data_IF_772497328300
#
_entry.id   IF_772497328300
#
_cell.length_a   1.000
_cell.length_b   1.000
_cell.length_c   1.000
_cell.angle_alpha   90.00
_cell.angle_beta   90.00
_cell.angle_gamma   90.00
#
_symmetry.space_group_name_H-M   'P 1'
#
loop_
_entity.id
_entity.type
_entity.pdbx_description
1 polymer ?
#
# COMPACT_ATOMS: atom_id res chain seq x y z
N UNK A 1 -6.65 -1.81 -23.64
CA UNK A 1 -6.42 -1.94 -21.99
C UNK A 1 -7.89 -2.86 -21.93
N UNK A 2 -8.05 -4.41 -20.76
CA UNK A 2 -9.01 -4.76 -20.42
C UNK A 2 -9.43 -5.08 -19.16
N UNK A 3 -10.70 -4.49 -19.16
CA UNK A 3 -11.73 -4.00 -17.66
C UNK A 3 -11.45 -6.06 -17.12
N UNK A 4 -11.57 -5.99 -15.67
CA UNK A 4 -11.74 -7.47 -14.97
C UNK A 4 -13.26 -7.67 -14.94
N UNK A 5 -13.70 -6.38 -14.58
CA UNK A 5 -16.02 -6.38 -14.13
C UNK A 5 -15.92 -5.46 -15.02
N UNK A 6 -16.12 -5.73 -16.08
CA UNK A 6 -16.27 -4.25 -16.74
C UNK A 6 -17.91 -3.36 -16.71
N UNK A 7 -18.78 -4.02 -16.08
CA UNK A 7 -19.98 -3.71 -15.18
C UNK A 7 -19.71 -2.96 -14.18
N UNK A 8 -18.96 -3.21 -13.58
CA UNK A 8 -18.24 -2.39 -12.35
C UNK A 8 -17.71 -1.28 -12.49
N UNK A 9 -16.32 -1.67 -13.54
CA UNK A 9 -14.72 -1.07 -13.48
C UNK A 9 -15.33 0.53 -14.21
N UNK A 10 -16.57 0.47 -15.31
CA UNK A 10 -16.57 0.87 -16.14
C UNK A 10 -18.22 1.79 -15.77
N UNK A 11 -18.45 1.61 -14.55
CA UNK A 11 -19.78 2.30 -14.47
C UNK A 11 -19.56 3.82 -13.63
N UNK A 12 -20.66 4.85 -14.24
CA UNK A 12 -20.27 5.98 -13.76
C UNK A 12 -19.65 6.18 -11.98
N UNK A 13 -18.93 6.88 -11.84
CA UNK A 13 -18.30 7.13 -10.46
C UNK A 13 -19.43 7.84 -9.12
N UNK A 14 -20.16 9.04 -9.92
CA UNK A 14 -20.92 9.75 -9.72
C UNK A 14 -22.47 8.36 -9.11
N UNK A 15 -22.77 7.50 -9.26
CA UNK A 15 -23.33 6.94 -9.01
C UNK A 15 -22.70 5.92 -7.70
N UNK A 16 -21.83 5.99 -7.58
CA UNK A 16 -21.01 5.00 -6.82
C UNK A 16 -21.70 4.84 -4.94
N UNK A 17 -21.74 6.03 -4.85
CA UNK A 17 -22.31 6.49 -3.32
C UNK A 17 -23.83 5.97 -3.41
N UNK A 18 -24.39 6.23 -4.35
CA UNK A 18 -26.26 6.00 -3.95
C UNK A 18 -25.69 4.30 -3.86
N UNK A 19 -25.33 3.58 -4.78
CA UNK A 19 -24.73 1.47 -4.56
C UNK A 19 -24.63 1.65 -3.36
N UNK A 20 -23.72 2.38 -2.81
CA UNK A 20 -22.85 1.99 -1.51
C UNK A 20 -23.91 2.04 -0.56
N UNK A 21 -24.64 2.70 -0.63
CA UNK A 21 -25.88 3.05 0.47
C UNK A 21 -26.44 1.74 0.99
N UNK A 22 -26.89 1.08 0.37
CA UNK A 22 -27.73 -0.16 0.89
C UNK A 22 -26.56 -1.26 1.61
N UNK A 23 -25.81 -1.58 0.97
CA UNK A 23 -24.85 -2.50 1.44
C UNK A 23 -23.96 -1.80 3.06
N UNK A 24 -24.20 -0.60 2.94
CA UNK A 24 -23.47 0.06 4.23
C UNK A 24 -24.56 0.14 5.38
N UNK A 25 -25.80 0.14 4.99
CA UNK A 25 -26.82 0.02 6.05
C UNK A 25 -26.69 -1.30 6.40
N UNK A 26 -27.12 -2.62 5.61
CA UNK A 26 -26.79 -3.55 5.87
C UNK A 26 -25.33 -4.04 6.63
N UNK A 27 -24.20 -3.46 6.49
CA UNK A 27 -23.37 -3.63 7.56
C UNK A 27 -23.42 -2.69 8.65
N UNK A 28 -23.62 -1.53 8.80
CA UNK A 28 -24.24 -1.36 10.31
C UNK A 28 -24.95 -2.27 10.88
N UNK A 29 -26.10 -2.50 10.11
CA UNK A 29 -27.32 -3.23 11.32
C UNK A 29 -26.08 -4.36 11.48
N UNK A 30 -25.66 -5.23 10.89
CA UNK A 30 -24.63 -5.95 11.55
C UNK A 30 -23.72 -6.28 12.39
N UNK A 31 -23.13 -4.94 12.44
CA UNK A 31 -22.00 -4.48 13.09
C UNK A 31 -23.09 -4.25 14.25
N UNK A 32 -23.97 -3.51 14.53
CA UNK A 32 -24.88 -3.62 16.00
C UNK A 32 -25.02 -4.67 16.44
N UNK A 33 -25.67 -5.77 15.89
CA UNK A 33 -26.37 -6.63 15.95
C UNK A 33 -25.24 -7.74 16.45
N UNK A 34 -23.89 -7.81 16.02
CA UNK A 34 -22.97 -9.09 15.75
C UNK A 34 -21.90 -8.37 16.80
N UNK A 35 -21.09 -7.16 16.21
CA UNK A 35 -20.07 -6.70 17.52
C UNK A 35 -20.43 -6.14 18.42
N UNK A 36 -19.74 -6.47 19.67
CA UNK A 36 -19.54 -5.62 21.17
C UNK A 36 -18.55 -4.41 21.00
N UNK A 37 -17.97 -4.36 19.98
CA UNK A 37 -16.94 -3.37 20.00
C UNK A 37 -17.50 -2.25 19.22
N UNK A 38 -18.45 -2.40 18.43
CA UNK A 38 -18.75 -1.19 17.59
C UNK A 38 -19.92 -1.06 18.38
N UNK A 39 -20.72 -1.75 18.77
CA UNK A 39 -22.02 -1.03 19.45
C UNK A 39 -21.84 -0.59 20.99
N UNK A 40 -20.62 -0.86 21.65
CA UNK A 40 -20.09 -0.12 22.51
C UNK A 40 -19.49 0.90 22.08
N UNK A 41 -18.91 0.98 21.54
CA UNK A 41 -18.27 2.70 20.67
C UNK A 41 -19.49 3.39 20.17
N UNK A 42 -20.82 3.06 19.24
CA UNK A 42 -21.08 3.77 18.62
C UNK A 42 -22.23 4.37 19.65
N UNK A 43 -22.49 3.16 20.56
CA UNK A 43 -23.77 3.65 21.67
C UNK A 43 -22.80 5.05 22.84
N UNK A 44 -21.55 4.96 22.70
CA UNK A 44 -20.69 5.78 23.40
C UNK A 44 -20.51 7.40 23.18
N UNK A 45 -21.20 6.83 21.67
CA UNK A 45 -20.51 8.31 20.70
C UNK A 45 -22.17 8.55 20.19
N UNK A 46 -23.13 8.49 21.41
CA UNK A 46 -24.62 8.76 20.49
C UNK A 46 -25.58 8.11 19.72
N UNK A 47 -24.57 7.49 19.28
CA UNK A 47 -25.34 6.41 17.72
C UNK A 47 -25.72 4.73 18.39
N UNK A 48 -26.75 4.30 19.07
CA UNK A 48 -27.02 3.30 19.52
C UNK A 48 -28.19 2.77 18.67
N UNK A 49 -28.72 2.95 17.18
CA UNK A 49 -29.62 2.10 16.44
C UNK A 49 -29.18 2.47 15.50
N UNK A 50 -29.38 1.56 14.09
CA UNK A 50 -28.93 2.23 12.87
C UNK A 50 -29.69 3.15 12.14
N UNK A 51 -31.01 3.54 12.57
CA UNK A 51 -31.12 5.09 12.15
C UNK A 51 -30.52 6.08 12.98
N UNK A 52 -30.20 5.87 14.14
CA UNK A 52 -29.19 7.12 14.88
C UNK A 52 -27.54 7.28 14.10
N UNK A 53 -26.94 6.17 13.42
CA UNK A 53 -26.03 6.33 12.54
C UNK A 53 -26.46 6.90 11.28
N UNK A 54 -27.33 6.98 10.66
CA UNK A 54 -27.86 7.43 9.41
C UNK A 54 -27.50 6.63 8.35
N UNK A 55 -27.18 7.17 6.69
CA UNK A 55 -26.92 6.43 5.85
C UNK A 55 -25.45 6.91 5.65
N UNK A 56 -24.91 6.70 4.71
CA UNK A 56 -23.48 7.36 4.12
C UNK A 56 -23.05 8.65 3.68
N UNK A 57 -24.17 9.26 3.85
CA UNK A 57 -23.85 10.77 3.89
C UNK A 57 -23.43 11.11 5.51
N UNK A 58 -24.06 10.52 5.74
CA UNK A 58 -23.67 10.66 7.87
C UNK A 58 -21.98 10.18 8.32
N UNK A 59 -21.74 9.12 7.64
CA UNK A 59 -20.55 8.19 7.67
C UNK A 59 -19.56 9.31 8.33
N UNK A 60 -19.10 10.44 8.24
CA UNK A 60 -18.42 11.68 8.73
C UNK A 60 -18.88 12.00 10.31
N UNK A 61 -19.47 11.89 10.91
CA UNK A 61 -20.23 11.81 12.13
C UNK A 61 -19.82 10.58 13.02
N UNK A 62 -19.19 9.56 12.42
CA UNK A 62 -19.32 8.25 13.19
C UNK A 62 -17.35 8.13 13.73
N UNK A 63 -17.52 7.49 15.36
CA UNK A 63 -15.97 7.60 15.40
C UNK A 63 -14.76 6.79 14.35
N UNK A 64 -13.48 7.09 14.52
CA UNK A 64 -12.93 6.53 13.60
C UNK A 64 -12.64 4.98 14.76
N UNK A 65 -12.21 4.01 13.78
CA UNK A 65 -11.06 3.05 13.97
C UNK A 65 -9.79 2.92 14.32
N UNK A 66 -9.10 2.88 15.13
CA UNK A 66 -7.82 2.88 15.33
C UNK A 66 -7.09 1.70 15.40
N UNK A 67 -5.89 1.29 14.82
CA UNK A 67 -5.18 -0.10 14.92
C UNK A 67 -5.00 -0.32 16.15
N UNK A 68 -4.24 0.16 16.78
CA UNK A 68 -3.76 0.35 18.29
C UNK A 68 -5.42 -0.54 18.98
N UNK A 69 -6.72 0.37 19.21
CA UNK A 69 -7.53 -0.23 19.62
C UNK A 69 -8.69 -1.55 19.01
N UNK A 70 -7.87 -2.37 18.00
CA UNK A 70 -8.20 -3.20 17.78
C UNK A 70 -6.98 -4.28 18.64
N UNK A 71 -5.56 -3.84 18.42
CA UNK A 71 -4.84 -4.74 19.24
C UNK A 71 -5.36 -4.86 20.61
N UNK A 72 -5.51 -3.32 21.44
CA UNK A 72 -5.90 -3.63 22.78
C UNK A 72 -7.54 -4.01 23.06
N UNK A 73 -8.10 -4.26 22.23
CA UNK A 73 -8.94 -5.71 22.21
C UNK A 73 -8.98 -6.63 22.19
N UNK A 74 -7.72 -7.58 22.30
CA UNK A 74 -7.74 -8.95 22.33
C UNK A 74 -7.16 -9.61 23.58
N UNK A 75 -7.92 -10.44 24.04
CA UNK A 75 -7.67 -11.40 24.99
C UNK A 75 -7.06 -12.88 25.02
N UNK A 76 -7.03 -13.56 25.79
CA UNK A 76 -6.92 -14.69 25.92
C UNK A 76 -7.83 -15.85 25.14
N UNK A 77 -8.84 -15.18 25.23
CA UNK A 77 -10.18 -16.28 25.08
C UNK A 77 -10.44 -15.45 23.36
N UNK A 78 -9.72 -14.30 22.78
CA UNK A 78 -10.29 -13.55 21.95
C UNK A 78 -8.54 -13.03 20.52
N UNK A 79 -8.44 -14.03 20.84
CA UNK A 79 -6.52 -13.42 20.38
C UNK A 79 -6.64 -12.66 19.28
N UNK A 80 -7.58 -13.02 18.22
CA UNK A 80 -7.93 -11.71 17.24
C UNK A 80 -8.36 -10.46 17.04
N UNK A 81 -9.10 -10.40 18.81
CA UNK A 81 -9.85 -9.20 19.12
C UNK A 81 -11.55 -8.99 18.75
N UNK A 82 -11.93 -8.25 20.28
CA UNK A 82 -13.31 -8.41 20.21
C UNK A 82 -13.70 -7.95 18.77
N UNK A 83 -13.26 -7.48 17.76
CA UNK A 83 -13.44 -7.05 15.96
C UNK A 83 -13.98 -8.13 15.64
N UNK A 84 -13.52 -9.44 15.92
CA UNK A 84 -14.00 -10.55 15.43
C UNK A 84 -15.20 -11.01 15.48
N UNK A 85 -16.18 -11.40 14.70
CA UNK A 85 -17.61 -11.38 14.66
C UNK A 85 -17.96 -12.95 14.96
N UNK A 86 -17.09 -13.11 13.26
CA UNK A 86 -17.64 -14.49 12.67
C UNK A 86 -17.34 -15.95 13.71
N UNK A 87 -18.25 -16.90 13.87
CA UNK A 87 -17.59 -18.37 14.73
C UNK A 87 -16.04 -18.88 14.07
N UNK A 88 -16.28 -19.75 15.01
CA UNK A 88 -14.92 -20.61 14.32
C UNK A 88 -15.31 -21.42 13.05
N UNK A 89 -16.59 -21.96 13.02
CA UNK A 89 -16.77 -22.46 11.79
C UNK A 89 -17.20 -22.18 10.90
N UNK A 90 -17.54 -20.22 10.70
CA UNK A 90 -17.88 -19.54 9.67
C UNK A 90 -16.41 -19.13 9.30
N UNK A 91 -15.02 -19.30 10.16
CA UNK A 91 -13.73 -18.68 9.17
C UNK A 91 -12.86 -19.94 8.27
N UNK A 92 -12.80 -19.49 6.87
CA UNK A 92 -12.06 -20.34 6.40
C UNK A 92 -10.40 -19.88 6.14
N UNK A 93 -9.95 -18.86 6.59
CA UNK A 93 -8.78 -18.52 6.31
C UNK A 93 -8.41 -17.52 7.75
N UNK A 94 -6.96 -17.28 7.95
CA UNK A 94 -6.36 -16.03 8.92
C UNK A 94 -5.17 -16.01 8.13
N UNK A 95 -5.34 -14.60 7.99
CA UNK A 95 -3.63 -13.99 7.54
C UNK A 95 -3.59 -13.17 8.87
N UNK A 96 -2.43 -12.88 8.75
CA UNK A 96 -1.25 -11.94 9.61
C UNK A 96 -1.00 -10.29 8.95
N UNK A 97 -0.60 -9.85 9.18
CA UNK A 97 0.18 -8.42 9.19
C UNK A 97 1.54 -8.79 9.18
N UNK A 98 2.01 -7.84 8.68
CA UNK A 98 3.95 -8.13 8.92
C UNK A 98 4.33 -7.32 10.80
N UNK A 99 3.62 -7.28 11.16
CA UNK A 99 3.53 -6.32 12.72
C UNK A 99 4.70 -5.41 12.60
N UNK A 100 4.93 -4.25 12.18
CA UNK A 100 6.04 -2.99 12.37
C UNK A 100 6.28 -2.84 14.03
N UNK A 101 5.27 -3.24 14.98
CA UNK A 101 5.65 -3.09 16.38
C UNK A 101 5.95 -4.33 16.92
N UNK A 102 5.88 -5.73 16.72
CA UNK A 102 6.19 -6.68 16.98
C UNK A 102 4.93 -7.83 16.73
N UNK A 103 3.97 -7.15 17.20
CA UNK A 103 2.87 -8.10 17.13
C UNK A 103 1.75 -7.99 16.25
N UNK A 104 1.84 -9.11 15.47
CA UNK A 104 0.95 -9.35 13.92
C UNK A 104 -0.18 -8.68 14.63
N UNK A 105 -1.13 -8.50 13.40
CA UNK A 105 -2.93 -8.48 13.61
C UNK A 105 -3.14 -9.60 12.78
N UNK A 106 -3.86 -10.22 13.16
CA UNK A 106 -4.99 -11.62 12.56
C UNK A 106 -6.08 -11.00 12.08
N UNK A 107 -6.26 -11.49 10.89
CA UNK A 107 -7.48 -10.91 9.77
C UNK A 107 -7.96 -12.41 9.56
N UNK A 108 -9.42 -12.64 9.78
CA UNK A 108 -9.89 -13.70 9.96
C UNK A 108 -10.71 -13.26 8.44
N UNK A 109 -11.14 -14.72 7.77
CA UNK A 109 -11.62 -14.35 6.28
C UNK A 109 -12.86 -15.56 6.86
N UNK A 110 -14.18 -15.52 5.88
CA UNK A 110 -15.11 -16.16 6.12
C UNK A 110 -15.09 -16.82 4.09
N UNK A 111 -15.59 -17.64 4.00
CA UNK A 111 -15.77 -17.90 2.03
C UNK A 111 -15.96 -16.87 1.31
N UNK A 112 -17.08 -16.19 2.02
CA UNK A 112 -17.87 -14.59 1.18
C UNK A 112 -16.81 -13.55 0.84
N UNK A 113 -15.80 -13.21 2.47
CA UNK A 113 -14.82 -12.14 2.70
C UNK A 113 -13.61 -12.43 1.91
N UNK A 114 -13.28 -14.05 1.68
CA UNK A 114 -12.06 -14.26 0.83
C UNK A 114 -12.27 -14.31 -0.90
N UNK A 115 -13.78 -14.15 -1.49
CA UNK A 115 -14.20 -14.05 -2.82
C UNK A 115 -13.84 -12.79 -2.71
N UNK A 116 -14.62 -11.37 -2.09
CA UNK A 116 -14.55 -10.21 -2.03
C UNK A 116 -13.19 -9.53 -2.47
N UNK A 117 -12.10 -10.49 -1.58
CA UNK A 117 -10.85 -9.74 -1.70
C UNK A 117 -9.84 -10.31 -2.61
N UNK A 118 -10.62 -11.68 -3.11
CA UNK A 118 -9.56 -12.38 -4.82
C UNK A 118 -10.50 -11.53 -5.75
N UNK A 119 -11.66 -10.67 -6.07
CA UNK A 119 -12.35 -10.12 -6.61
C UNK A 119 -11.43 -8.73 -6.75
N UNK A 120 -11.69 -7.80 -5.60
CA UNK A 120 -10.97 -7.06 -5.34
C UNK A 120 -9.16 -6.51 -5.68
N UNK A 121 -8.65 -7.69 -5.13
CA UNK A 121 -7.60 -7.92 -5.49
C UNK A 121 -6.96 -8.49 -7.82
N UNK A 122 -8.19 -8.90 -8.05
CA UNK A 122 -8.01 -9.71 -9.19
C UNK A 122 -8.35 -7.98 -10.25
N UNK A 123 -9.72 -7.52 -10.21
CA UNK A 123 -9.70 -5.63 -10.19
C UNK A 123 -8.13 -4.95 -10.69
N UNK A 124 -7.43 -5.01 -9.41
CA UNK A 124 -6.59 -4.39 -8.92
C UNK A 124 -5.43 -4.40 -9.93
N UNK A 125 -5.40 -5.88 -9.75
CA UNK A 125 -3.87 -6.36 -10.72
C UNK A 125 -4.02 -6.15 -12.44
N UNK A 126 -5.48 -6.81 -12.28
CA UNK A 126 -5.98 -6.70 -14.03
C UNK A 126 -5.73 -5.11 -14.58
N UNK A 127 -5.53 -4.59 -13.99
CA UNK A 127 -5.62 -2.86 -13.99
C UNK A 127 -3.86 -2.37 -14.99
N UNK A 128 -3.18 -3.29 -14.59
CA UNK A 128 -1.82 -3.55 -14.80
C UNK A 128 -1.75 -3.84 -16.36
N UNK A 129 -2.63 -4.79 -17.06
CA UNK A 129 -2.53 -4.85 -18.37
C UNK A 129 -2.30 -6.42 -18.27
N UNK A 130 -1.86 -7.42 -17.55
CA UNK A 130 -2.14 -8.46 -17.54
C UNK A 130 -2.98 -9.48 -18.78
N UNK A 131 -2.67 -10.19 -18.81
CA UNK A 131 -3.69 -11.35 -19.89
C UNK A 131 -3.49 -12.66 -19.20
N UNK A 132 -4.96 -12.90 -19.71
CA UNK A 132 -4.87 -14.63 -19.33
C UNK A 132 -3.76 -15.53 -20.35
N UNK A 133 -3.01 -16.62 -19.48
CA UNK A 133 -1.88 -17.19 -19.86
C UNK A 133 -0.41 -15.94 -19.95
N UNK A 134 -0.76 -15.40 -19.16
CA UNK A 134 0.79 -14.21 -18.47
C UNK A 134 1.79 -15.76 -17.57
N UNK A 135 3.02 -15.59 -17.59
CA UNK A 135 3.32 -16.43 -16.67
C UNK A 135 3.78 -15.32 -15.94
N UNK A 136 3.42 -15.44 -14.23
CA UNK A 136 3.77 -14.86 -13.07
C UNK A 136 4.57 -15.19 -12.38
N UNK A 137 5.80 -14.89 -12.45
CA UNK A 137 6.83 -14.72 -10.67
C UNK A 137 6.24 -13.85 -9.62
N UNK A 138 5.93 -14.65 -8.65
CA UNK A 138 5.38 -13.70 -7.36
C UNK A 138 6.25 -14.05 -6.35
N UNK A 139 6.94 -13.22 -5.85
CA UNK A 139 7.62 -12.87 -4.36
C UNK A 139 6.52 -13.51 -2.94
N UNK A 140 5.88 -13.05 -3.10
CA UNK A 140 4.43 -13.23 -2.63
C UNK A 140 4.23 -14.90 -1.72
N UNK A 141 4.37 -14.63 -0.30
CA UNK A 141 4.26 -15.82 0.35
C UNK A 141 2.55 -16.20 0.01
N UNK A 142 2.74 -17.54 0.12
CA UNK A 142 1.40 -18.25 0.33
C UNK A 142 1.33 -18.56 2.07
N UNK A 143 2.08 -17.90 2.88
CA UNK A 143 2.60 -18.19 4.37
C UNK A 143 1.55 -17.06 5.28
N UNK A 144 1.73 -16.80 6.10
CA UNK A 144 0.35 -16.10 6.95
C UNK A 144 -0.03 -14.71 6.95
N UNK A 145 0.83 -14.20 5.51
CA UNK A 145 0.70 -12.83 5.32
C UNK A 145 -0.19 -12.54 4.33
N UNK A 146 -1.03 -11.48 4.43
CA UNK A 146 -1.87 -10.87 3.32
C UNK A 146 -1.91 -11.22 1.92
N UNK A 147 -0.33 -10.91 1.92
CA UNK A 147 -0.06 -10.84 0.28
C UNK A 147 -0.58 -12.53 -0.43
N UNK A 148 -0.62 -13.37 0.48
CA UNK A 148 -0.80 -14.93 -0.40
C UNK A 148 -2.49 -14.57 -0.64
N UNK A 149 -3.21 -13.70 -0.25
CA UNK A 149 -4.37 -13.54 -0.82
C UNK A 149 -4.48 -13.22 -2.33
N UNK A 150 -3.64 -12.59 -2.84
CA UNK A 150 -2.76 -12.45 -4.49
C UNK A 150 -3.21 -13.12 -5.21
N UNK A 151 -2.55 -14.27 -4.63
CA UNK A 151 -2.12 -15.81 -5.53
C UNK A 151 -3.32 -16.35 -5.94
N UNK A 152 -4.47 -16.26 -5.09
CA UNK A 152 -5.80 -16.53 -5.86
C UNK A 152 -6.68 -15.41 -6.79
N UNK A 153 -6.00 -14.64 -6.63
CA UNK A 153 -6.67 -13.11 -8.05
C UNK A 153 -5.68 -13.55 -9.32
N UNK A 154 -4.54 -14.01 -8.44
CA UNK A 154 -3.92 -14.49 -10.53
C UNK A 154 -4.26 -15.71 -11.26
N UNK A 155 -5.08 -16.48 -10.11
CA UNK A 155 -5.61 -17.67 -10.99
C UNK A 155 -6.78 -17.17 -11.37
N UNK A 156 -7.86 -16.43 -10.53
CA UNK A 156 -9.27 -15.90 -11.48
C UNK A 156 -8.90 -14.81 -12.73
N UNK A 157 -7.24 -14.81 -12.81
CA UNK A 157 -7.13 -13.52 -13.94
C UNK A 157 -7.00 -14.41 -14.92
N UNK A 158 -6.59 -16.05 -14.45
CA UNK A 158 -5.97 -17.03 -15.63
C UNK A 158 -4.94 -16.74 -15.89
N UNK A 159 -3.90 -16.50 -14.85
CA UNK A 159 -2.05 -15.95 -15.28
C UNK A 159 -1.54 -17.54 -14.77
N UNK A 160 -0.89 -17.56 -15.48
CA UNK A 160 0.07 -19.24 -14.85
C UNK A 160 1.07 -18.61 -13.99
N UNK A 161 1.13 -19.05 -12.65
CA UNK A 161 1.64 -18.30 -11.51
C UNK A 161 2.56 -19.43 -11.07
N UNK A 162 4.10 -18.95 -11.26
CA UNK A 162 4.86 -19.35 -10.51
C UNK A 162 5.06 -18.95 -8.78
N UNK A 163 4.65 -20.05 -7.74
CA UNK A 163 4.93 -19.11 -6.99
C UNK A 163 6.29 -19.41 -6.34
N UNK A 164 7.24 -18.42 -6.03
CA UNK A 164 8.58 -18.66 -5.26
C UNK A 164 8.54 -17.76 -3.54
N UNK A 165 8.04 -17.48 -3.62
CA UNK A 165 7.33 -16.76 -2.71
C UNK A 165 9.35 -15.79 -2.15
N UNK A 166 9.32 -14.63 -1.08
CA UNK A 166 10.89 -14.26 -0.75
C UNK A 166 11.87 -14.62 -0.07
N UNK A 167 13.06 -14.14 0.13
CA UNK A 167 13.76 -14.67 0.85
C UNK A 167 15.09 -15.49 -0.09
N UNK A 168 14.84 -15.78 -1.10
CA UNK A 168 16.06 -16.71 -2.43
C UNK A 168 15.80 -16.08 -4.05
N UNK A 169 17.03 -14.80 -3.63
CA UNK A 169 17.06 -14.49 -4.93
C UNK A 169 17.53 -15.35 -6.03
N UNK A 170 18.68 -16.16 -5.45
CA UNK A 170 18.99 -17.14 -6.67
C UNK A 170 18.25 -18.16 -7.33
N UNK A 171 16.75 -18.60 -6.53
CA UNK A 171 16.28 -19.10 -7.02
C UNK A 171 15.24 -18.32 -7.94
N UNK A 172 14.72 -16.85 -7.53
CA UNK A 172 14.07 -16.13 -8.56
C UNK A 172 14.84 -16.21 -9.53
N UNK A 173 16.06 -15.73 -10.13
CA UNK A 173 16.96 -15.40 -10.98
C UNK A 173 16.41 -17.04 -12.40
N UNK A 174 17.29 -17.84 -11.09
CA UNK A 174 16.78 -19.16 -11.91
C UNK A 174 15.17 -19.15 -12.63
N UNK A 175 14.06 -18.84 -12.32
CA UNK A 175 13.13 -19.15 -12.76
C UNK A 175 12.42 -18.45 -13.32
N UNK A 176 13.29 -16.92 -13.28
CA UNK A 176 13.12 -16.16 -14.72
C UNK A 176 13.68 -16.10 -15.93
N UNK A 177 15.02 -16.92 -16.01
CA UNK A 177 15.67 -17.59 -16.88
C UNK A 177 15.66 -18.92 -17.26
N UNK A 178 14.38 -19.90 -16.64
CA UNK A 178 13.94 -21.40 -17.06
C UNK A 178 12.88 -21.36 -17.36
N UNK A 179 12.27 -20.97 -16.75
CA UNK A 179 10.46 -20.67 -17.04
C UNK A 179 9.85 -19.69 -17.47
N UNK A 180 11.17 -18.05 -18.03
CA UNK A 180 10.74 -17.11 -19.02
C UNK A 180 9.43 -16.86 -18.57
N UNK A 181 9.07 -16.08 -17.49
CA UNK A 181 7.60 -14.79 -17.76
C UNK A 181 7.61 -13.92 -17.73
N UNK A 182 6.90 -13.27 -17.99
CA UNK A 182 6.90 -12.21 -18.93
C UNK A 182 6.69 -11.23 -17.61
N UNK A 183 6.05 -11.70 -16.49
CA UNK A 183 5.51 -10.90 -15.46
C UNK A 183 6.05 -11.04 -13.80
N UNK A 184 6.96 -10.06 -13.17
CA UNK A 184 7.29 -10.38 -11.78
C UNK A 184 6.42 -9.40 -10.78
N UNK A 185 6.29 -9.92 -9.77
CA UNK A 185 5.64 -9.56 -8.71
C UNK A 185 6.13 -9.74 -7.76
N UNK A 186 6.46 -8.07 -7.18
CA UNK A 186 7.25 -7.90 -6.12
C UNK A 186 7.63 -6.83 -5.57
N UNK A 187 8.30 -5.97 -4.35
CA UNK A 187 8.41 -4.91 -3.73
C UNK A 187 9.29 -3.92 -4.75
N UNK A 188 9.09 -2.75 -4.77
CA UNK A 188 10.16 -1.95 -5.73
C UNK A 188 11.52 -1.88 -5.33
N UNK A 189 12.06 -2.18 -3.66
CA UNK A 189 13.12 -2.46 -3.46
C UNK A 189 13.99 -3.39 -3.41
N UNK A 190 13.12 -4.66 -3.69
CA UNK A 190 13.54 -5.63 -3.62
C UNK A 190 13.61 -6.16 -5.25
N UNK A 191 13.00 -5.31 -6.46
CA UNK A 191 13.11 -5.46 -7.44
C UNK A 191 14.58 -5.01 -8.08
N UNK A 192 15.07 -3.40 -7.41
CA UNK A 192 16.35 -3.00 -7.77
C UNK A 192 17.69 -3.99 -7.09
N UNK A 193 17.04 -4.38 -6.25
CA UNK A 193 18.11 -5.43 -5.35
C UNK A 193 18.51 -6.72 -6.52
N UNK A 194 17.44 -7.30 -7.46
CA UNK A 194 17.87 -8.24 -7.97
C UNK A 194 18.45 -7.69 -9.18
N UNK A 195 17.92 -6.51 -9.49
CA UNK A 195 18.74 -6.28 -11.07
C UNK A 195 19.90 -6.38 -10.09
N UNK A 196 20.51 -5.32 -9.32
CA UNK A 196 22.07 -5.16 -8.67
C UNK A 196 22.60 -6.46 -8.76
N UNK A 197 21.69 -7.59 -7.88
CA UNK A 197 22.22 -9.18 -7.51
C UNK A 197 22.91 -9.41 -9.17
N UNK A 198 21.76 -9.71 -10.15
CA UNK A 198 22.12 -10.08 -11.19
C UNK A 198 23.31 -9.49 -11.94
N UNK A 199 23.57 -8.28 -12.35
CA UNK A 199 24.74 -7.80 -12.59
C UNK A 199 26.04 -8.16 -12.21
N UNK A 200 25.94 -7.65 -10.55
CA UNK A 200 27.11 -8.54 -9.90
C UNK A 200 27.66 -9.37 -10.53
N UNK A 201 26.75 -10.42 -11.13
CA UNK A 201 26.73 -11.75 -11.89
C UNK A 201 27.02 -12.09 -13.48
N UNK A 202 26.88 -10.62 -13.58
CA UNK A 202 27.26 -11.04 -15.30
C UNK A 202 25.86 -11.22 -15.82
N UNK A 203 24.45 -11.00 -15.23
CA UNK A 203 23.45 -11.08 -15.73
C UNK A 203 22.70 -9.85 -16.02
N UNK A 204 21.81 -9.74 -17.18
CA UNK A 204 21.52 -8.33 -17.66
C UNK A 204 19.57 -8.52 -17.67
N UNK A 205 19.01 -8.37 -16.32
CA UNK A 205 17.54 -8.37 -16.67
C UNK A 205 17.00 -7.70 -17.45
N UNK A 206 17.75 -6.24 -18.24
CA UNK A 206 17.08 -5.73 -19.41
C UNK A 206 16.52 -7.02 -20.56
N UNK A 207 17.64 -7.69 -20.32
CA UNK A 207 17.36 -8.93 -21.62
C UNK A 207 16.71 -10.32 -21.09
N UNK A 208 15.89 -10.11 -19.94
CA UNK A 208 14.95 -11.39 -19.68
C UNK A 208 13.81 -11.22 -20.59
N UNK A 209 12.86 -12.26 -20.69
CA UNK A 209 11.34 -12.25 -20.71
C UNK A 209 10.62 -11.33 -20.17
N UNK A 210 11.24 -10.45 -19.28
CA UNK A 210 10.21 -9.81 -18.18
C UNK A 210 9.57 -8.85 -18.81
N UNK A 211 8.39 -8.46 -19.24
CA UNK A 211 7.85 -7.38 -19.99
C UNK A 211 7.27 -6.41 -18.64
N UNK A 212 6.71 -7.20 -17.42
CA UNK A 212 6.02 -6.44 -16.91
C UNK A 212 6.61 -6.57 -15.35
N UNK A 213 7.07 -5.58 -14.74
CA UNK A 213 7.26 -5.65 -12.91
C UNK A 213 5.43 -4.79 -12.34
N UNK A 214 4.85 -5.55 -11.69
CA UNK A 214 4.09 -5.28 -10.57
C UNK A 214 4.60 -5.44 -9.49
N UNK A 215 4.69 -4.05 -8.87
CA UNK A 215 5.02 -3.85 -7.50
C UNK A 215 3.98 -3.32 -6.59
N UNK A 216 3.94 -3.40 -5.56
CA UNK A 216 3.30 -3.21 -4.22
C UNK A 216 4.22 -3.53 -3.01
N UNK A 217 3.47 -3.47 -2.12
CA UNK A 217 4.14 -3.28 -0.15
C UNK A 217 4.38 -2.25 0.20
N UNK A 218 5.44 -1.47 -0.76
CA UNK A 218 6.28 -0.23 -0.08
C UNK A 218 5.83 0.58 -1.06
N UNK A 219 5.85 1.99 -0.76
CA UNK A 219 5.67 2.95 -1.96
C UNK A 219 6.93 2.89 -2.77
N UNK A 220 7.05 3.58 -4.09
CA UNK A 220 8.24 3.60 -4.92
C UNK A 220 7.50 3.15 -6.59
N UNK A 221 6.48 2.50 -7.08
CA UNK A 221 6.29 2.26 -8.34
C UNK A 221 6.10 3.43 -8.90
N UNK A 222 5.29 4.35 -8.01
CA UNK A 222 4.37 5.42 -8.71
C UNK A 222 5.41 6.68 -8.41
N UNK A 223 6.78 6.38 -7.37
CA UNK A 223 7.79 7.63 -7.92
C UNK A 223 8.60 7.18 -9.06
N UNK A 224 8.81 8.65 -9.90
CA UNK A 224 9.42 9.03 -11.19
C UNK A 224 10.81 8.60 -11.38
N UNK A 225 11.37 8.69 -10.34
CA UNK A 225 12.98 8.70 -10.60
C UNK A 225 13.26 7.18 -10.21
N UNK A 226 12.38 6.89 -9.41
CA UNK A 226 12.66 5.31 -8.70
C UNK A 226 11.99 4.41 -10.34
N UNK A 227 10.64 4.44 -10.20
CA UNK A 227 10.18 3.79 -11.60
C UNK A 227 11.50 3.89 -12.97
N UNK A 228 11.31 4.93 -13.32
CA UNK A 228 12.77 5.08 -14.13
C UNK A 228 13.54 4.47 -14.28
N UNK A 229 13.97 3.91 -12.95
CA UNK A 229 15.26 3.26 -12.63
C UNK A 229 14.64 1.47 -12.79
N UNK A 230 13.82 1.37 -12.44
CA UNK A 230 13.31 0.22 -12.21
C UNK A 230 12.87 -0.48 -13.95
N UNK A 231 12.18 0.59 -14.34
CA UNK A 231 12.22 0.18 -15.93
C UNK A 231 13.56 -0.26 -16.69
N UNK A 232 14.90 0.68 -16.66
CA UNK A 232 15.73 0.63 -17.33
C UNK A 232 16.82 -0.26 -16.92
N UNK A 233 16.78 -0.62 -15.72
CA UNK A 233 17.06 -2.38 -14.79
C UNK A 233 16.33 -3.16 -15.50
N UNK A 234 15.32 -3.50 -15.64
CA UNK A 234 14.86 -5.04 -15.95
C UNK A 234 14.17 -4.85 -17.65
N UNK A 235 13.93 -3.23 -18.35
CA UNK A 235 13.66 -3.13 -19.42
C UNK A 235 12.36 -3.39 -19.75
N UNK A 236 11.82 -3.67 -18.83
CA UNK A 236 10.16 -4.01 -18.38
C UNK A 236 9.08 -2.44 -18.02
N UNK A 237 8.09 -2.57 -18.30
CA UNK A 237 7.28 -1.45 -17.73
C UNK A 237 6.32 -1.80 -16.30
N UNK A 238 6.71 -0.64 -15.78
CA UNK A 238 6.50 -0.66 -13.93
C UNK A 238 4.89 -0.38 -14.17
N UNK A 239 4.00 -1.08 -13.36
CA UNK A 239 2.67 -0.55 -12.82
C UNK A 239 3.17 -1.18 -10.83
N UNK A 240 2.35 -0.06 -10.01
CA UNK A 240 2.18 0.04 -9.06
C UNK A 240 0.69 -0.59 -8.36
N UNK A 241 0.59 -1.38 -7.49
CA UNK A 241 -0.46 -1.89 -6.76
C UNK A 241 -0.39 -1.06 -5.29
N UNK A 242 -1.68 -0.82 -4.33
CA UNK A 242 -0.96 -0.76 -3.15
C UNK A 242 -2.51 -1.88 -2.31
N UNK A 243 -2.16 -2.22 -1.00
CA UNK A 243 -3.23 -2.89 -0.29
C UNK A 243 -2.91 -2.37 1.32
N UNK A 244 -3.88 -2.41 1.97
CA UNK A 244 -3.93 -2.42 3.21
C UNK A 244 -4.50 -3.77 4.46
N UNK A 245 -3.75 -4.25 4.98
CA UNK A 245 -3.56 -5.32 5.06
C UNK A 245 -5.08 -6.04 6.13
N UNK A 246 -5.35 -5.28 6.79
CA UNK A 246 -6.75 -5.57 7.22
C UNK A 246 -8.04 -4.94 6.62
N UNK A 247 -7.77 -4.60 5.47
CA UNK A 247 -8.90 -4.38 4.41
C UNK A 247 -8.95 -5.12 3.28
N UNK A 248 -7.78 -5.23 2.40
CA UNK A 248 -7.36 -6.33 1.28
C UNK A 248 -5.95 -6.10 0.76
N UNK A 249 -5.54 -7.13 0.39
CA UNK A 249 -3.92 -7.43 -0.11
C UNK A 249 -3.66 -6.09 -1.44
N UNK A 250 -5.00 -6.19 -2.39
CA UNK A 250 -4.76 -4.91 -3.15
C UNK A 250 -5.90 -4.52 -3.82
N UNK A 251 -6.53 -3.34 -2.88
CA UNK A 251 -7.36 -2.28 -3.52
C UNK A 251 -7.14 -1.28 -4.10
N UNK A 252 -5.75 -0.42 -4.79
CA UNK A 252 -5.95 0.09 -5.54
C UNK A 252 -4.51 -0.60 -6.77
N UNK A 253 -5.42 -0.10 -7.85
CA UNK A 253 -3.91 -0.94 -8.98
C UNK A 253 -4.13 0.35 -10.33
N UNK A 254 -2.99 0.32 -10.15
CA UNK A 254 -2.66 1.33 -11.66
C UNK A 254 -2.49 0.78 -12.77
N UNK A 255 -3.08 1.38 -13.42
CA UNK A 255 -3.39 0.99 -15.37
C UNK A 255 -1.98 1.50 -16.12
N UNK A 256 -2.03 1.08 -17.24
CA UNK A 256 -0.70 1.65 -18.12
C UNK A 256 -1.06 3.19 -18.83
N UNK A 257 -1.44 3.64 -18.56
CA UNK A 257 -1.56 5.10 -18.38
C UNK A 257 -0.96 5.71 -17.38
N UNK A 258 -0.39 4.64 -16.37
CA UNK A 258 0.72 5.85 -15.29
C UNK A 258 0.21 6.83 -14.54
N UNK A 259 -0.79 7.13 -14.44
CA UNK A 259 -1.63 8.04 -14.13
C UNK A 259 -2.56 8.44 -12.35
N UNK A 260 -1.88 6.92 -11.76
CA UNK A 260 -2.22 6.06 -10.44
C UNK A 260 -2.74 5.26 -10.16
N UNK A 261 -2.71 4.55 -9.00
CA UNK A 261 -3.39 3.77 -8.87
C UNK A 261 -5.41 3.82 -9.11
N UNK A 262 -5.95 2.95 -9.55
CA UNK A 262 -7.66 2.77 -9.76
C UNK A 262 -8.00 2.33 -8.43
N UNK A 263 -9.39 3.09 -8.05
CA UNK A 263 -10.00 2.08 -6.86
C UNK A 263 -10.60 1.15 -7.01
N UNK A 264 -10.42 -0.51 -6.73
CA UNK A 264 -10.71 -1.74 -7.26
C UNK A 264 -11.73 -1.75 -6.44
N UNK A 265 -12.19 -1.58 -5.03
CA UNK A 265 -12.87 -1.88 -3.85
C UNK A 265 -14.02 -1.94 -4.32
N UNK A 266 -14.71 -0.90 -4.70
CA UNK A 266 -16.07 -0.96 -5.33
C UNK A 266 -17.19 -2.07 -5.09
N UNK A 267 -18.05 -1.50 -4.02
CA UNK A 267 -19.38 -2.66 -3.61
C UNK A 267 -18.92 -3.36 -2.60
N UNK A 268 -17.39 -3.34 -2.33
CA UNK A 268 -16.75 -4.34 -1.23
C UNK A 268 -15.91 -3.11 -0.16
N UNK A 269 -15.87 -1.96 -0.30
CA UNK A 269 -15.04 -1.20 0.51
C UNK A 269 -15.47 0.39 0.30
N UNK A 270 -15.70 1.05 1.15
CA UNK A 270 -15.80 2.78 0.95
C UNK A 270 -14.73 3.34 1.50
N UNK A 271 -14.53 4.33 0.79
CA UNK A 271 -13.23 5.41 1.01
C UNK A 271 -13.61 6.57 1.36
N UNK A 272 -12.76 6.87 2.47
CA UNK A 272 -13.06 8.59 2.92
C UNK A 272 -11.29 9.56 2.73
N UNK A 273 -11.28 10.40 2.48
CA UNK A 273 -10.11 11.50 2.96
C UNK A 273 -10.27 11.75 3.53
N UNK A 274 -9.73 12.52 4.83
CA UNK A 274 -9.57 13.34 6.17
C UNK A 274 -8.54 13.72 5.93
N UNK A 275 -8.53 15.04 7.18
CA UNK A 275 -7.33 16.00 7.26
C UNK A 275 -6.63 14.69 8.34
N UNK A 276 -5.25 14.49 8.83
CA UNK A 276 -4.50 13.59 9.46
C UNK A 276 -5.10 14.32 10.74
N UNK A 277 -4.93 15.73 10.92
CA UNK A 277 -4.47 16.02 12.11
C UNK A 277 -6.31 16.65 12.84
N UNK A 278 -6.69 17.01 12.02
CA UNK A 278 -8.30 17.31 12.27
C UNK A 278 -9.30 16.21 12.64
N UNK A 279 -9.40 15.50 11.76
CA UNK A 279 -9.77 14.21 11.77
C UNK A 279 -11.02 14.91 10.31
N UNK A 280 -11.12 15.96 9.71
CA UNK A 280 -12.32 16.24 9.26
C UNK A 280 -12.38 16.21 7.44
N UNK A 281 -13.31 15.73 7.35
CA UNK A 281 -13.35 15.16 5.91
C UNK A 281 -12.99 16.31 4.53
N UNK A 282 -11.60 15.96 3.86
CA UNK A 282 -11.50 16.49 2.92
C UNK A 282 -12.64 16.50 1.67
N UNK A 283 -12.55 17.46 0.67
CA UNK A 283 -13.49 17.25 -0.25
C UNK A 283 -12.97 16.53 -1.89
N UNK A 284 -13.69 15.60 -2.21
CA UNK A 284 -13.25 14.33 -3.35
C UNK A 284 -12.61 15.53 -4.81
N UNK A 285 -12.03 16.03 -4.59
CA UNK A 285 -11.49 16.95 -6.37
C UNK A 285 -10.03 16.58 -6.63
N UNK A 286 -9.57 16.88 -7.67
CA UNK A 286 -8.66 16.29 -8.49
C UNK A 286 -7.40 17.13 -7.59
N UNK A 287 -6.56 16.34 -7.09
CA UNK A 287 -5.25 16.54 -6.53
C UNK A 287 -5.49 16.66 -5.40
N UNK A 288 -6.59 16.49 -4.93
CA UNK A 288 -6.79 16.66 -3.10
C UNK A 288 -5.87 15.55 -2.16
N UNK A 289 -5.18 16.27 -1.15
CA UNK A 289 -4.51 15.41 -0.02
C UNK A 289 -5.27 14.93 0.97
N UNK A 290 -4.93 13.61 1.42
CA UNK A 290 -5.22 13.27 2.77
C UNK A 290 -4.95 11.98 3.28
N UNK A 291 -5.42 11.62 4.41
CA UNK A 291 -5.42 10.35 4.73
C UNK A 291 -6.52 9.44 4.61
N UNK A 292 -6.20 8.10 4.09
CA UNK A 292 -7.44 7.13 3.72
C UNK A 292 -8.33 6.52 4.83
N UNK A 293 -9.49 6.66 5.14
CA UNK A 293 -10.51 6.25 5.70
C UNK A 293 -10.84 5.27 4.84
N UNK A 294 -11.29 3.67 5.67
CA UNK A 294 -12.16 2.69 4.86
C UNK A 294 -13.08 2.39 5.56
N UNK A 295 -14.19 1.56 4.94
CA UNK A 295 -15.12 1.30 5.43
C UNK A 295 -15.72 0.06 5.18
N UNK A 296 -15.53 -1.44 5.31
CA UNK A 296 -16.19 -2.78 4.92
C UNK A 296 -17.80 -2.28 4.27
N UNK A 297 -18.13 -2.74 3.14
CA UNK A 297 -19.35 -2.71 3.42
C UNK A 297 -20.07 -4.42 3.53
N UNK A 298 -19.36 -5.52 2.97
CA UNK A 298 -19.65 -6.69 3.26
C UNK A 298 -18.81 -7.50 3.70
N UNK A 299 -18.04 -7.23 4.57
CA UNK A 299 -16.96 -8.40 5.24
C UNK A 299 -18.00 -8.63 7.01
N UNK A 300 -17.47 -9.88 6.84
CA UNK A 300 -18.21 -10.49 7.92
C UNK A 300 -17.49 -11.47 9.01
N UNK A 301 -16.52 -11.50 8.46
CA UNK A 301 -15.49 -12.07 9.69
C UNK A 301 -14.97 -10.67 10.65
N UNK A 302 -14.80 -10.06 10.65
CA UNK A 302 -13.75 -8.76 11.29
C UNK A 302 -13.97 -7.79 10.51
N UNK A 303 -15.82 -7.03 10.64
CA UNK A 303 -15.59 -5.93 9.56
C UNK A 303 -15.38 -4.69 10.31
N UNK A 304 -14.53 -3.62 9.70
CA UNK A 304 -14.28 -2.13 9.50
C UNK A 304 -15.21 -1.36 9.28
N UNK A 305 -14.61 -0.42 10.37
CA UNK A 305 -16.14 0.96 10.11
C UNK A 305 -15.56 1.98 10.00
N UNK A 306 -15.34 3.20 9.36
CA UNK A 306 -13.94 4.50 9.40
C UNK A 306 -12.71 3.97 10.22
N UNK A 307 -12.11 2.73 9.36
CA UNK A 307 -10.62 2.52 9.89
C UNK A 307 -9.80 3.25 9.04
N UNK A 308 -8.87 3.87 9.97
CA UNK A 308 -7.64 4.83 9.90
C UNK A 308 -6.64 3.73 9.33
N UNK A 309 -6.21 4.30 7.93
CA UNK A 309 -4.95 3.55 7.15
C UNK A 309 -3.20 3.95 7.39
N UNK A 310 -3.35 5.52 8.37
CA UNK A 310 -2.39 5.98 8.21
C UNK A 310 -1.70 6.25 7.02
N UNK A 311 -1.83 6.12 5.80
CA UNK A 311 -1.74 5.98 4.46
C UNK A 311 -2.28 7.29 3.79
N UNK A 312 -1.56 8.42 3.50
CA UNK A 312 -1.40 9.48 2.70
C UNK A 312 -1.66 9.87 1.85
N UNK A 313 -2.68 9.66 0.90
CA UNK A 313 -2.87 9.70 -0.65
C UNK A 313 -3.19 11.40 -1.01
N UNK A 314 -2.50 11.38 -2.64
CA UNK A 314 -3.37 12.75 -3.72
C UNK A 314 -3.91 11.60 -4.19
N UNK A 315 -5.44 12.34 -4.28
CA UNK A 315 -6.35 11.45 -5.56
C UNK A 315 -6.29 12.19 -6.88
N UNK A 316 -6.43 11.72 -8.25
CA UNK A 316 -6.93 11.75 -9.49
C UNK A 316 -8.14 11.36 -9.62
N UNK A 317 -8.90 12.64 -9.68
CA UNK A 317 -10.45 12.74 -10.52
C UNK A 317 -10.47 12.97 -11.84
N UNK A 318 -11.43 11.84 -12.32
CA UNK A 318 -11.87 12.22 -14.16
C UNK A 318 -11.74 11.28 -14.92
N UNK A 319 -12.04 10.93 -16.10
CA UNK A 319 -11.59 10.08 -16.88
C UNK A 319 -9.98 9.39 -17.22
N UNK A 320 -10.40 8.09 -17.33
CA UNK A 320 -8.68 7.44 -17.78
C UNK A 320 -8.83 6.97 -19.15
N UNK A 321 -8.07 6.65 -19.92
CA UNK A 321 -7.73 6.33 -20.98
C UNK A 321 -7.89 4.85 -21.44
N UNK A 322 -7.56 4.09 -19.91
CA UNK A 322 -8.05 2.61 -19.58
C UNK A 322 -9.72 2.47 -19.65
N UNK A 323 -10.96 3.33 -19.37
CA UNK A 323 -12.16 3.04 -19.54
C UNK A 323 -12.52 2.56 -18.10
N UNK A 324 -11.77 2.94 -16.96
CA UNK A 324 -11.97 2.91 -15.49
C UNK A 324 -12.44 4.34 -15.08
N UNK A 325 -13.47 4.60 -14.34
CA UNK A 325 -14.21 5.53 -13.94
C UNK A 325 -13.78 5.91 -12.43
N UNK A 326 -13.47 4.62 -11.64
CA UNK A 326 -12.86 5.19 -9.89
C UNK A 326 -11.55 5.72 -9.86
N UNK A 327 -11.79 6.74 -8.86
CA UNK A 327 -10.78 7.65 -9.02
C UNK A 327 -9.26 6.75 -8.75
N UNK A 328 -8.37 7.51 -8.75
CA UNK A 328 -7.12 6.97 -8.61
C UNK A 328 -6.28 7.72 -7.52
N UNK A 329 -5.13 6.63 -6.84
CA UNK A 329 -4.64 7.50 -5.47
C UNK A 329 -3.30 7.33 -6.13
N UNK A 330 -2.47 8.29 -5.51
CA UNK A 330 -1.05 8.24 -5.09
C UNK A 330 -0.53 7.97 -3.98
N UNK A 331 0.28 7.00 -3.20
CA UNK A 331 0.50 7.17 -1.57
C UNK A 331 1.74 7.98 -2.16
N UNK A 332 1.52 9.46 -0.97
CA UNK A 332 2.38 9.89 -0.59
C UNK A 332 3.56 9.22 0.50
N UNK A 333 2.72 8.88 1.29
CA UNK A 333 3.79 8.24 2.42
C UNK A 333 2.69 7.53 3.88
N UNK A 334 3.15 7.54 4.78
CA UNK A 334 2.55 7.20 5.82
C UNK A 334 2.23 8.57 6.71
N UNK A 335 1.35 8.77 7.56
CA UNK A 335 1.21 9.92 8.76
C UNK A 335 1.42 9.23 9.98
N UNK A 336 1.65 8.41 10.22
CA UNK A 336 3.00 7.95 11.34
C UNK A 336 4.02 7.31 10.91
N UNK A 337 4.49 7.69 10.09
CA UNK A 337 5.93 7.92 10.09
C UNK A 337 6.26 9.40 9.41
N UNK A 338 5.60 10.21 8.97
CA UNK A 338 5.65 11.69 8.96
C UNK A 338 6.49 12.49 9.88
N UNK A 339 7.32 13.43 9.51
CA UNK A 339 8.12 13.85 10.54
C UNK A 339 7.65 15.64 10.36
N UNK A 340 7.80 16.32 11.22
CA UNK A 340 7.45 17.52 11.09
C UNK A 340 8.83 18.22 11.58
N UNK A 341 9.19 18.87 10.46
CA UNK A 341 10.50 19.93 10.88
C UNK A 341 9.86 21.18 10.87
N UNK A 342 10.13 22.03 11.76
CA UNK A 342 10.08 23.87 11.84
C UNK A 342 8.19 23.83 11.11
N UNK A 343 7.21 22.68 11.27
CA UNK A 343 5.91 23.09 10.83
C UNK A 343 5.99 22.69 9.26
N UNK A 344 7.06 21.87 8.85
CA UNK A 344 7.09 21.45 7.40
C UNK A 344 6.48 20.38 7.72
N UNK A 345 6.00 19.62 6.74
CA UNK A 345 5.64 17.64 7.03
C UNK A 345 6.22 17.66 5.78
N UNK A 346 7.43 16.45 6.80
CA UNK A 346 8.01 16.14 5.83
C UNK A 346 7.80 14.27 5.41
N UNK A 347 7.44 14.02 4.63
CA UNK A 347 7.03 12.37 4.25
C UNK A 347 8.61 11.15 4.03
N UNK A 348 9.22 10.69 4.33
CA UNK A 348 10.47 10.11 4.30
C UNK A 348 10.58 9.82 2.55
N UNK A 349 9.43 9.21 1.64
CA UNK A 349 9.63 8.79 0.34
C UNK A 349 10.00 10.21 -0.45
N UNK A 350 9.51 11.04 0.01
CA UNK A 350 9.82 12.41 -0.80
C UNK A 350 11.13 13.02 -0.96
N UNK A 351 11.94 12.33 0.75
CA UNK A 351 13.17 12.67 0.34
C UNK A 351 13.89 11.90 0.03
N UNK A 352 13.75 9.93 -0.18
CA UNK A 352 14.14 9.09 -1.02
C UNK A 352 13.98 9.86 -2.61
N UNK A 353 12.91 10.42 -3.00
CA UNK A 353 12.99 10.08 -4.60
C UNK A 353 13.94 11.60 -4.89
N UNK A 354 14.06 12.20 -4.02
CA UNK A 354 15.26 13.34 -4.34
C UNK A 354 16.39 13.20 -4.31
N UNK A 355 17.11 11.83 -3.41
CA UNK A 355 18.02 10.90 -3.59
C UNK A 355 18.24 10.27 -4.80
N UNK A 356 17.11 9.56 -5.29
CA UNK A 356 17.32 8.84 -6.40
C UNK A 356 17.38 10.06 -7.89
N UNK A 357 17.11 11.39 -7.61
CA UNK A 357 17.75 12.21 -8.73
C UNK A 357 19.17 12.21 -8.84
N UNK A 358 20.29 12.02 -7.99
CA UNK A 358 21.52 11.97 -8.20
C UNK A 358 21.85 10.66 -8.80
N UNK A 359 21.22 9.70 -9.08
CA UNK A 359 22.16 8.30 -9.83
C UNK A 359 22.59 8.64 -10.94
N UNK A 360 23.65 7.95 -11.01
CA UNK A 360 24.63 6.73 -10.30
C UNK A 360 25.19 6.99 -9.26
N UNK A 361 25.60 8.13 -8.69
CA UNK A 361 26.04 8.80 -7.67
C UNK A 361 25.81 7.87 -6.01
N UNK A 362 24.81 8.03 -5.95
CA UNK A 362 23.87 7.90 -5.05
C UNK A 362 23.05 6.09 -5.44
N UNK A 363 22.58 5.10 -4.34
CA UNK A 363 21.86 3.83 -4.80
C UNK A 363 20.46 4.59 -4.98
N UNK A 364 20.17 5.42 -3.90
CA UNK A 364 19.04 5.65 -3.48
C UNK A 364 18.75 5.24 -1.79
N UNK A 365 19.64 4.36 -1.62
CA UNK A 365 19.03 4.05 -0.24
C UNK A 365 19.08 4.82 0.73
N UNK A 366 18.00 5.42 1.71
CA UNK A 366 18.41 6.43 3.00
C UNK A 366 18.05 6.05 3.81
N UNK A 367 18.27 6.41 4.73
CA UNK A 367 17.99 6.12 6.41
C UNK A 367 17.63 7.84 7.34
N UNK A 368 16.69 7.81 7.55
CA UNK A 368 16.17 9.57 8.40
C UNK A 368 16.67 8.97 10.05
N UNK A 369 17.49 9.23 10.39
CA UNK A 369 17.63 9.47 12.12
C UNK A 369 17.30 10.50 12.89
N UNK A 370 15.69 10.61 13.01
CA UNK A 370 15.40 11.48 13.82
C UNK A 370 16.16 11.85 15.36
N UNK A 371 15.90 12.94 16.04
CA UNK A 371 17.06 13.33 16.83
C UNK A 371 16.07 12.88 18.46
N UNK A 372 15.25 12.66 17.95
CA UNK A 372 13.40 12.37 19.12
C UNK A 372 12.85 11.36 18.59
N UNK A 373 12.42 10.96 19.54
CA UNK A 373 11.05 9.80 18.92
C UNK A 373 9.45 10.12 18.40
N UNK A 374 9.45 11.59 18.97
CA UNK A 374 8.60 12.59 18.60
C UNK A 374 8.00 12.74 17.02
N UNK A 375 7.30 13.48 16.30
CA UNK A 375 7.19 13.52 15.04
C UNK A 375 7.64 14.74 15.08
N UNK A 376 7.51 15.81 15.71
CA UNK A 376 8.53 17.21 15.53
C UNK A 376 9.70 16.71 16.11
N UNK A 377 10.25 17.57 14.77
CA UNK A 377 12.11 17.09 14.74
C UNK A 377 12.83 18.77 14.64
N UNK A 378 14.35 18.91 15.44
CA UNK A 378 14.63 20.43 15.43
C UNK A 378 15.74 19.79 14.05
N UNK A 379 15.36 21.10 13.15
CA UNK A 379 16.83 20.91 11.89
C UNK A 379 18.09 21.21 12.32
N UNK A 380 19.04 20.61 11.71
CA UNK A 380 19.21 20.05 10.62
C UNK A 380 18.91 18.75 11.08
N UNK A 381 18.00 18.01 10.22
CA UNK A 381 17.39 16.68 10.20
C UNK A 381 18.37 15.56 9.87
N UNK A 382 19.36 14.83 10.45
CA UNK A 382 20.19 13.78 9.99
C UNK A 382 19.58 12.50 8.97
N UNK A 383 20.12 12.35 7.94
CA UNK A 383 20.18 11.94 7.01
C UNK A 383 21.29 11.00 6.65
N UNK A 384 21.56 9.60 6.84
CA UNK A 384 22.50 8.92 5.55
C UNK A 384 22.13 8.21 4.71
N UNK A 385 22.67 8.43 3.48
CA UNK A 385 22.72 8.56 2.02
C UNK A 385 23.58 7.40 1.82
N UNK A 386 23.34 6.48 1.13
CA UNK A 386 24.77 5.28 0.60
C UNK A 386 24.88 6.21 -1.13
N UNK A 387 25.53 6.17 -1.36
CA UNK A 387 26.52 6.82 -2.30
C UNK A 387 27.80 5.66 -3.02
N UNK A 388 27.93 5.63 -4.26
CA UNK A 388 28.23 4.92 -4.60
C UNK A 388 30.02 5.29 -4.54
N UNK A 389 30.72 6.45 -4.56
CA UNK A 389 31.71 7.09 -3.60
C UNK A 389 31.34 8.48 -2.54
N UNK A 390 31.57 7.40 -1.22
CA UNK A 390 31.20 8.63 0.20
C UNK A 390 32.46 9.52 -0.11
N UNK A 391 33.30 9.57 -0.44
CA UNK A 391 33.91 10.55 -0.53
C UNK A 391 34.12 11.71 -1.51
N UNK A 392 33.01 11.52 -2.66
CA UNK A 392 32.96 12.25 -3.61
C UNK A 392 32.45 13.63 -3.28
N UNK A 393 33.35 14.68 -3.41
CA UNK A 393 33.75 16.26 -3.23
C UNK A 393 31.85 16.70 -3.99
N UNK A 394 31.50 17.35 -2.53
CA UNK A 394 30.33 18.52 -2.88
C UNK A 394 28.66 17.27 -3.34
N UNK A 395 29.01 16.42 -3.19
CA UNK A 395 27.54 15.40 -3.15
C UNK A 395 26.39 15.84 -1.92
N UNK A 396 26.97 15.89 -1.09
CA UNK A 396 26.47 15.93 0.25
C UNK A 396 25.79 17.15 0.20
N UNK A 397 26.49 18.14 -0.32
CA UNK A 397 26.15 19.46 -0.61
C UNK A 397 25.34 19.88 -1.62
N UNK A 398 25.14 18.95 -2.02
CA UNK A 398 24.23 19.08 -3.30
C UNK A 398 22.97 18.48 -3.13
N UNK A 399 22.51 17.27 -2.81
CA UNK A 399 21.79 16.68 -2.62
C UNK A 399 20.94 17.86 -1.07
N UNK A 400 21.75 18.04 0.07
CA UNK A 400 21.30 19.06 0.90
C UNK A 400 20.53 20.29 0.38
N UNK A 401 21.05 20.69 -0.66
CA UNK A 401 20.48 21.91 -1.45
C UNK A 401 19.25 21.90 -2.08
N UNK A 402 19.23 20.69 -2.64
CA UNK A 402 18.09 20.28 -3.53
C UNK A 402 16.91 19.20 -2.23
N UNK A 403 17.06 18.90 -1.17
CA UNK A 403 16.73 18.67 -0.34
C UNK A 403 15.79 19.85 0.36
N UNK A 404 16.50 21.11 0.42
CA UNK A 404 16.36 22.22 1.20
C UNK A 404 15.36 23.02 -0.05
N UNK A 405 15.47 23.13 -1.43
CA UNK A 405 14.64 23.59 -2.46
C UNK A 405 13.22 22.85 -2.48
N UNK A 406 13.24 21.68 -2.65
CA UNK A 406 12.30 21.19 -3.06
C UNK A 406 11.24 21.21 -1.92
N UNK A 407 11.72 20.68 -0.59
CA UNK A 407 10.74 20.02 0.35
C UNK A 407 11.09 21.19 2.01
N UNK A 408 11.69 22.13 1.44
CA UNK A 408 11.83 23.47 2.71
C UNK A 408 12.60 22.94 3.75
N UNK A 409 13.13 21.57 3.89
CA UNK A 409 14.01 20.85 4.96
C UNK A 409 15.02 21.14 5.26
N UNK A 410 15.81 21.67 5.97
CA UNK A 410 17.18 21.67 6.48
C UNK A 410 17.60 20.38 6.93
N UNK A 411 18.79 19.80 5.92
CA UNK A 411 19.70 18.44 6.62
C UNK A 411 20.76 17.88 7.07
N UNK A 412 21.15 17.38 7.60
CA UNK A 412 22.36 16.96 7.80
C UNK A 412 22.61 15.56 6.86
N UNK A 413 23.45 15.92 5.68
CA UNK A 413 23.24 14.52 4.95
C UNK A 413 24.93 14.06 5.24
N UNK A 414 25.06 12.92 5.60
CA UNK A 414 26.19 11.71 5.48
C UNK A 414 25.98 10.63 4.61
N UNK A 415 26.81 10.53 4.03
CA UNK A 415 27.10 9.79 2.80
C UNK A 415 27.86 8.44 3.62
N UNK A 416 27.38 7.28 2.99
CA UNK A 416 27.91 5.92 3.77
C UNK A 416 28.10 5.35 2.01
N UNK A 417 28.82 4.45 2.43
CA UNK A 417 29.53 3.49 1.16
C UNK A 417 28.01 2.44 0.97
N UNK A 418 27.79 2.45 -0.24
CA UNK A 418 27.25 0.97 -0.92
C UNK A 418 27.02 0.27 -0.25
N UNK A 419 25.39 -0.47 0.29
CA UNK A 419 25.69 -1.15 1.17
C UNK A 419 25.61 -1.46 2.56
N UNK A 420 26.26 -0.04 2.91
CA UNK A 420 26.87 0.20 4.51
C UNK A 420 25.06 1.19 4.93
N UNK A 421 24.07 0.89 4.34
CA UNK A 421 22.63 0.82 5.00
C UNK A 421 21.76 -0.54 5.14
N UNK A 422 21.08 -0.66 5.86
CA UNK A 422 20.03 -2.08 6.07
C UNK A 422 19.37 -1.84 4.46
N UNK A 423 19.76 -3.45 4.03
CA UNK A 423 18.38 -3.74 3.46
C UNK A 423 17.15 -4.76 3.53
N UNK A 424 16.39 -5.09 3.33
CA UNK A 424 14.99 -5.60 3.43
C UNK A 424 14.66 -6.17 2.45
N UNK A 425 14.46 -7.79 2.83
CA UNK A 425 13.82 -8.64 1.74
C UNK A 425 12.26 -8.06 1.16
N UNK A 426 12.12 -7.36 2.12
CA UNK A 426 10.34 -7.13 2.33
C UNK A 426 9.93 -5.68 1.75
N UNK A 427 10.36 -5.04 3.11
CA UNK A 427 10.13 -3.92 3.17
C UNK A 427 11.53 -2.28 3.73
N UNK A 428 11.33 -1.37 2.63
CA UNK A 428 12.09 -0.62 3.33
C UNK A 428 12.07 0.29 4.08
N UNK A 429 12.51 0.26 5.49
CA UNK A 429 12.54 1.32 6.38
C UNK A 429 13.31 2.55 6.17
N UNK A 430 12.42 3.85 6.30
CA UNK A 430 13.21 4.65 5.77
C UNK A 430 13.54 5.42 7.12
N UNK A 431 13.11 5.52 8.27
CA UNK A 431 13.06 5.97 9.13
C UNK A 431 13.61 5.39 10.96
N UNK A 432 14.62 5.33 10.99
CA UNK A 432 14.96 4.76 12.67
C UNK A 432 14.85 5.59 13.38
N UNK A 433 13.88 5.67 14.22
CA UNK A 433 13.76 6.32 15.33
C UNK A 433 14.47 5.89 16.46
N UNK A 434 15.20 6.98 17.97
CA UNK A 434 16.46 6.54 18.89
C UNK A 434 15.50 5.32 19.73
#
# INVERSE_FOLDING_TARGET
MSLTEPDVEAAPWEGQAAADEAPYRRQIAYLLERSRLYRDKLTRAGFASADAVGGLADIARLPFTEKDELRASRSADEPIGAHCVATRDEIVRIYSTSGTTGTPSYIPLTAGDLDAWVRTSARSYGASGVKRGDRIVSTYNAGPFVAGAALDAFVRLGLCHIPLGGGNTERLILAVEKLKPNVVALTPSYALHLAEWAKARGLNLADSSVERLMVAGEPGGGEPAMRARLEAAWGASVTEAMGIGDISPSLWGECEAKAGMHFSGRGFVHFELIDPASGAPVPFVDGAEGELVLTHLVNRAAPLLRFRTRDHVRLGVGSCACGRTAPRARCIGRTDDMLIVRGVNLFPTALREIVYEFAPATTGVVMIKPRSAGVRQDPPLPVKVEAADPSQPGLAERIRARVREALLVATEIELVAAGGLPRSDYKSKLVERP
#
